data_IF_720221259167
#
_entry.id   IF_720221259167
#
_cell.length_a   1.000
_cell.length_b   1.000
_cell.length_c   1.000
_cell.angle_alpha   90.00
_cell.angle_beta   90.00
_cell.angle_gamma   90.00
#
_symmetry.space_group_name_H-M   'P 1'
#
loop_
_entity.id
_entity.type
_entity.pdbx_description
1 polymer ?
#
# COMPACT_ATOMS: atom_id res chain seq x y z
N UNK A 1 0.75 18.73 4.13
CA UNK A 1 2.16 18.16 4.52
C UNK A 1 2.48 16.61 3.93
N UNK A 2 3.53 16.88 2.84
CA UNK A 2 3.51 15.20 2.40
C UNK A 2 4.51 14.28 3.11
N UNK A 3 4.15 13.08 3.94
CA UNK A 3 5.06 12.36 4.90
C UNK A 3 6.12 11.85 4.05
N UNK A 4 7.21 12.38 4.76
CA UNK A 4 8.53 11.68 3.91
C UNK A 4 9.03 10.17 4.06
N UNK A 5 9.26 9.28 3.60
CA UNK A 5 9.45 7.42 4.60
C UNK A 5 10.09 8.10 6.21
N UNK A 6 11.45 8.24 6.66
CA UNK A 6 11.28 8.66 7.34
C UNK A 6 11.99 9.84 8.33
N UNK A 7 10.42 10.33 7.97
CA UNK A 7 10.61 12.01 8.75
C UNK A 7 9.22 12.09 9.37
N UNK A 8 9.53 11.77 11.21
CA UNK A 8 7.77 12.20 11.64
C UNK A 8 7.62 13.57 11.79
N UNK A 9 6.46 14.24 11.82
CA UNK A 9 5.87 15.44 12.14
C UNK A 9 6.09 15.26 14.13
N UNK A 10 6.10 16.24 14.43
CA UNK A 10 5.90 16.38 15.83
C UNK A 10 4.61 15.72 16.58
N UNK A 11 4.71 15.19 16.92
CA UNK A 11 3.48 14.24 17.37
C UNK A 11 2.81 13.40 16.70
N UNK A 12 3.09 12.90 15.44
CA UNK A 12 2.70 12.48 14.16
C UNK A 12 3.87 10.99 13.66
N UNK A 13 2.80 10.24 12.69
CA UNK A 13 3.53 9.08 12.08
C UNK A 13 4.73 9.41 11.03
N UNK A 14 5.66 9.11 10.59
CA UNK A 14 6.26 8.94 9.27
C UNK A 14 5.20 7.89 8.56
N UNK A 15 5.59 8.36 7.22
CA UNK A 15 5.48 6.83 6.58
C UNK A 15 5.87 5.27 6.70
N UNK A 16 7.36 5.61 7.29
CA UNK A 16 8.04 4.24 7.79
C UNK A 16 7.29 3.77 8.59
N UNK A 17 6.34 4.76 9.94
CA UNK A 17 5.73 4.01 10.91
C UNK A 17 4.63 3.89 10.48
N UNK A 18 3.44 4.18 9.32
CA UNK A 18 2.77 3.82 9.15
C UNK A 18 2.47 2.05 8.34
N UNK A 19 3.83 2.72 7.50
CA UNK A 19 4.35 0.73 6.89
C UNK A 19 4.74 0.06 7.66
N UNK A 20 5.41 0.03 8.65
CA UNK A 20 5.43 -0.96 9.95
C UNK A 20 4.14 -1.59 10.40
N UNK A 21 3.13 -1.09 10.27
CA UNK A 21 1.44 -1.66 10.92
C UNK A 21 0.91 -1.87 9.75
N UNK A 22 1.09 -1.28 8.17
CA UNK A 22 0.46 -1.83 7.22
C UNK A 22 0.88 -2.86 6.84
N UNK A 23 2.26 -2.80 6.70
CA UNK A 23 2.41 -4.52 5.83
C UNK A 23 2.55 -5.86 7.10
N UNK A 24 2.51 -6.08 8.00
CA UNK A 24 2.23 -7.35 8.89
C UNK A 24 0.46 -7.13 8.79
N UNK A 25 -0.52 -5.94 8.88
CA UNK A 25 -1.55 -6.45 8.42
C UNK A 25 -1.98 -7.30 6.94
N UNK A 26 -1.54 -6.34 5.98
CA UNK A 26 -1.74 -7.04 4.47
C UNK A 26 -0.92 -8.51 4.83
N UNK A 27 0.40 -8.89 5.16
CA UNK A 27 0.61 -10.16 5.00
C UNK A 27 -0.09 -11.47 6.03
N UNK A 28 -0.46 -10.86 7.24
CA UNK A 28 -1.20 -12.03 8.33
C UNK A 28 -2.80 -11.85 8.09
N UNK A 29 -3.18 -10.65 7.11
CA UNK A 29 -4.79 -10.47 7.29
C UNK A 29 -5.47 -10.73 5.84
N UNK A 30 -4.49 -10.00 4.89
CA UNK A 30 -5.35 -10.09 3.53
C UNK A 30 -4.62 -10.66 2.77
N UNK A 31 -3.67 -11.13 2.18
CA UNK A 31 -2.80 -11.66 1.52
C UNK A 31 -2.80 -13.76 1.85
N UNK A 32 -3.73 -14.14 3.45
CA UNK A 32 -4.29 -15.37 3.31
C UNK A 32 -5.82 -15.88 2.60
N UNK A 33 -6.85 -14.68 2.63
CA UNK A 33 -7.60 -14.59 1.84
C UNK A 33 -7.29 -14.78 0.47
N UNK A 34 -6.56 -13.83 -0.09
CA UNK A 34 -6.14 -14.06 -1.62
C UNK A 34 -5.62 -15.09 -2.21
N UNK A 35 -4.79 -15.89 -1.07
CA UNK A 35 -4.26 -17.27 -1.38
C UNK A 35 -5.65 -17.85 -1.23
N UNK A 36 -6.47 -17.57 -0.92
CA UNK A 36 -7.46 -18.61 -1.32
C UNK A 36 -8.36 -18.90 -2.00
N UNK A 37 -7.89 -17.76 -2.91
CA UNK A 37 -8.70 -17.21 -4.33
C UNK A 37 -10.26 -16.47 -3.79
N UNK A 38 -9.99 -15.27 -2.60
CA UNK A 38 -10.93 -14.43 -2.80
C UNK A 38 -10.46 -13.07 -3.24
N UNK A 39 -11.54 -12.37 -3.14
CA UNK A 39 -11.04 -11.10 -4.16
C UNK A 39 -11.34 -10.10 -2.97
N UNK A 40 -10.03 -8.97 -2.66
CA UNK A 40 -10.88 -7.99 -1.26
C UNK A 40 -10.52 -6.70 -1.60
N UNK A 41 -11.64 -5.93 -1.18
CA UNK A 41 -11.67 -4.07 -1.32
C UNK A 41 -10.79 -3.72 -0.26
N UNK A 42 -9.68 -2.88 -0.69
CA UNK A 42 -9.18 -2.11 1.33
C UNK A 42 -9.53 -0.99 0.27
N UNK A 43 -10.54 0.12 1.53
CA UNK A 43 -10.69 1.34 1.49
C UNK A 43 -9.73 2.18 2.59
N UNK A 44 -9.10 2.91 2.35
CA UNK A 44 -8.24 3.50 2.96
C UNK A 44 -7.85 5.22 3.03
N UNK A 45 -7.18 5.60 3.80
CA UNK A 45 -6.42 7.01 3.40
C UNK A 45 -5.06 7.46 2.59
N UNK A 46 -4.52 8.26 2.04
CA UNK A 46 -3.54 8.13 1.00
C UNK A 46 -2.42 7.33 1.50
N UNK A 47 -1.51 7.69 3.04
CA UNK A 47 -0.42 7.31 3.74
C UNK A 47 -0.61 5.45 3.77
N UNK A 48 -1.60 5.33 4.16
CA UNK A 48 -1.41 4.09 4.44
C UNK A 48 -1.87 2.62 2.91
N UNK A 49 -2.47 3.69 2.04
CA UNK A 49 -2.73 3.18 0.66
C UNK A 49 -1.42 2.84 0.01
N UNK A 50 -0.56 4.37 0.47
CA UNK A 50 1.06 4.41 -0.17
C UNK A 50 1.69 3.49 0.32
N UNK A 51 1.78 3.35 1.94
CA UNK A 51 2.63 2.39 2.43
C UNK A 51 2.28 0.94 1.86
N UNK A 52 0.89 0.36 1.94
CA UNK A 52 0.15 -0.89 1.18
C UNK A 52 1.34 -0.92 -0.62
N UNK A 53 0.96 0.28 -0.83
CA UNK A 53 1.52 0.19 -2.38
C UNK A 53 3.03 -0.25 -2.42
N UNK A 54 3.72 0.83 -1.73
CA UNK A 54 5.32 0.68 -1.56
C UNK A 54 5.50 -1.45 -1.01
N UNK A 55 4.89 -2.00 -0.78
CA UNK A 55 5.03 -3.57 -0.34
C UNK A 55 4.47 -3.76 -1.96
N UNK A 56 3.33 -3.81 -2.40
CA UNK A 56 2.64 -4.51 -3.24
C UNK A 56 3.92 -4.24 -4.56
N UNK A 57 4.54 -3.02 -4.89
CA UNK A 57 4.71 -2.78 -5.84
C UNK A 57 6.40 -2.57 -5.83
N UNK A 58 6.68 -3.00 -4.70
CA UNK A 58 8.27 -3.33 -4.18
C UNK A 58 9.06 -1.82 -4.56
N UNK A 59 8.80 -0.57 -4.33
CA UNK A 59 9.03 0.81 -4.43
C UNK A 59 10.27 0.75 -3.37
N UNK A 60 11.04 1.40 -3.52
CA UNK A 60 12.31 1.90 -2.62
C UNK A 60 12.26 3.21 -1.71
N UNK A 61 12.65 2.85 -0.40
CA UNK A 61 12.67 3.99 0.73
C UNK A 61 12.73 5.73 0.13
N UNK A 62 13.21 5.67 -1.05
CA UNK A 62 14.36 7.16 -2.33
C UNK A 62 12.33 7.62 -3.07
N UNK A 63 11.70 6.41 -3.52
CA UNK A 63 10.74 6.88 -4.56
C UNK A 63 9.89 6.84 -4.19
N UNK A 64 9.23 6.24 -2.53
CA UNK A 64 7.75 6.10 -2.09
C UNK A 64 7.36 7.26 -1.96
N UNK A 65 8.47 8.15 -1.84
CA UNK A 65 7.99 9.66 -1.53
C UNK A 65 7.43 10.50 -3.08
N UNK A 66 7.38 10.17 -4.07
CA UNK A 66 6.68 10.39 -5.27
C UNK A 66 5.67 10.07 -5.49
N UNK A 67 4.92 8.57 -4.96
CA UNK A 67 3.92 7.71 -5.55
C UNK A 67 2.91 8.59 -4.74
N UNK A 68 1.87 9.03 -6.05
CA UNK A 68 0.35 9.51 -5.49
C UNK A 68 -0.13 8.08 -5.63
N UNK A 69 -1.33 8.38 -5.04
CA UNK A 69 -2.90 8.03 -5.64
C UNK A 69 -3.80 8.11 -5.94
N UNK A 70 -4.35 7.82 -7.04
CA UNK A 70 -5.07 8.64 -7.51
C UNK A 70 -6.19 9.04 -6.78
N UNK A 71 -6.73 10.44 -7.44
CA UNK A 71 -8.53 10.40 -7.08
C UNK A 71 -9.33 9.58 -7.92
N UNK A 72 -10.10 9.65 -7.46
CA UNK A 72 -11.74 8.58 -8.41
C UNK A 72 -11.49 7.80 -9.25
N UNK A 73 -10.61 6.86 -8.91
CA UNK A 73 -9.82 5.80 -9.35
C UNK A 73 -9.74 4.14 -8.33
N UNK A 74 -9.77 3.25 -8.43
CA UNK A 74 -9.10 2.25 -8.23
C UNK A 74 -8.26 1.66 -8.60
N UNK A 75 -7.27 1.08 -8.00
CA UNK A 75 -5.93 0.23 -8.11
C UNK A 75 -5.85 -1.06 -7.72
N UNK A 76 -6.31 -2.26 -9.43
CA UNK A 76 -6.73 -3.32 -9.32
C UNK A 76 -5.41 -4.54 -9.56
N UNK A 77 -5.02 -5.06 -8.61
CA UNK A 77 -3.76 -6.09 -8.43
C UNK A 77 -3.71 -7.05 -8.47
N UNK A 78 -3.22 -8.16 -9.14
CA UNK A 78 -3.28 -9.42 -9.02
C UNK A 78 -1.62 -9.68 -8.26
N UNK A 79 -1.61 -10.65 -7.22
CA UNK A 79 -0.70 -10.65 -7.13
C UNK A 79 0.01 -11.71 -6.98
N UNK A 80 1.39 -12.07 -6.34
CA UNK A 80 1.83 -13.19 -6.46
C UNK A 80 1.76 -14.15 -4.98
N UNK A 81 2.39 -14.91 -4.57
CA UNK A 81 2.51 -15.80 -3.39
C UNK A 81 3.21 -15.23 -2.00
N UNK A 82 3.86 -14.26 -2.35
CA UNK A 82 4.37 -13.14 -1.83
C UNK A 82 3.71 -11.79 -1.56
N UNK A 83 2.48 -11.54 -2.05
CA UNK A 83 1.64 -10.76 -2.08
C UNK A 83 2.36 -9.13 -3.21
N UNK A 84 3.38 -9.70 -4.05
CA UNK A 84 3.61 -8.78 -4.82
C UNK A 84 2.78 -8.54 -5.97
N UNK A 85 3.06 -7.25 -6.67
CA UNK A 85 2.45 -6.92 -8.09
C UNK A 85 3.31 -7.82 -8.81
N UNK A 86 1.47 -9.01 -9.34
CA UNK A 86 1.90 -9.54 -11.25
C UNK A 86 1.26 -8.92 -12.05
N UNK A 87 0.20 -7.90 -11.58
CA UNK A 87 -0.40 -6.90 -12.98
C UNK A 87 -0.99 -5.90 -11.76
N UNK A 88 -1.11 -4.86 -12.73
CA UNK A 88 -1.83 -3.67 -12.21
C UNK A 88 -2.67 -3.01 -13.08
N UNK A 89 -4.22 -2.77 -13.16
CA UNK A 89 -5.29 -2.49 -13.76
C UNK A 89 -5.09 -0.98 -12.66
N UNK A 90 -5.88 0.36 -13.33
CA UNK A 90 -6.71 1.08 -13.39
C UNK A 90 -7.79 1.35 -13.43
N UNK A 91 -9.06 1.28 -12.47
CA UNK A 91 -10.21 1.40 -13.09
C UNK A 91 -11.08 2.78 -12.22
N UNK A 92 -11.61 3.77 -13.33
CA UNK A 92 -11.98 4.92 -13.04
C UNK A 92 -13.46 4.56 -12.03
N UNK A 93 -13.61 5.36 -10.92
CA UNK A 93 -14.82 5.16 -10.11
C UNK A 93 -15.73 6.41 -10.15
#
# INVERSE_FOLDING_TARGET
>A
LRRGWDRPIEDGESLKDVYGRVQPFYAETILPQLLSGENVLIVGHGNSLRALIKYIENISDEDISSTEVGHNVALVYEVDADGRELSKNIVSL
#
